data_IF_659422881906
#
_entry.id   IF_659422881906
#
_cell.length_a   1.000
_cell.length_b   1.000
_cell.length_c   1.000
_cell.angle_alpha   90.00
_cell.angle_beta   90.00
_cell.angle_gamma   90.00
#
_symmetry.space_group_name_H-M   'P 1'
#
loop_
_entity.id
_entity.type
_entity.pdbx_description
1 polymer ?
#
# COMPACT_ATOMS: atom_id res chain seq x y z
N UNK A 1 17.07 -23.58 -18.85
CA UNK A 1 16.19 -23.02 -16.91
C UNK A 1 16.62 -21.54 -17.23
N UNK A 2 15.66 -20.69 -17.50
CA UNK A 2 15.46 -19.56 -17.25
C UNK A 2 16.49 -18.88 -16.63
N UNK A 3 17.35 -18.44 -16.23
CA UNK A 3 17.83 -17.61 -14.75
C UNK A 3 17.67 -16.92 -14.58
N UNK A 4 17.14 -15.76 -14.23
CA UNK A 4 17.06 -14.24 -13.99
C UNK A 4 18.31 -13.98 -12.95
N UNK A 5 19.11 -13.35 -13.49
CA UNK A 5 20.18 -12.90 -12.50
C UNK A 5 20.64 -11.25 -13.46
N UNK A 6 21.22 -10.58 -12.96
CA UNK A 6 21.40 -9.36 -12.77
C UNK A 6 20.37 -8.09 -13.16
N UNK A 7 20.13 -7.45 -13.95
CA UNK A 7 19.52 -6.16 -14.05
C UNK A 7 18.19 -6.96 -13.99
N UNK A 8 18.32 -8.21 -15.04
CA UNK A 8 16.46 -8.45 -15.49
C UNK A 8 16.13 -9.20 -13.98
N UNK A 9 16.69 -9.53 -12.51
CA UNK A 9 16.30 -9.67 -11.83
C UNK A 9 15.72 -8.85 -10.59
N UNK A 10 16.31 -7.62 -10.82
CA UNK A 10 16.19 -6.51 -10.33
C UNK A 10 14.87 -5.70 -10.96
N UNK A 11 14.87 -5.70 -12.34
CA UNK A 11 13.41 -5.09 -12.85
C UNK A 11 12.19 -5.95 -12.49
N UNK A 12 12.46 -7.23 -12.69
CA UNK A 12 11.19 -8.19 -12.38
C UNK A 12 10.79 -8.10 -10.90
N UNK A 13 11.65 -8.13 -9.65
CA UNK A 13 11.61 -7.87 -8.38
C UNK A 13 10.92 -6.36 -7.85
N UNK A 14 11.37 -5.12 -8.54
CA UNK A 14 10.59 -3.65 -8.80
C UNK A 14 9.55 -4.06 -9.15
N UNK A 15 9.18 -4.58 -10.09
CA UNK A 15 7.57 -4.61 -10.91
C UNK A 15 7.11 -5.43 -10.05
N UNK A 16 7.12 -5.99 -9.00
CA UNK A 16 6.66 -6.56 -8.40
C UNK A 16 5.90 -6.23 -6.92
N UNK A 17 6.86 -5.71 -6.25
CA UNK A 17 6.84 -4.53 -5.28
C UNK A 17 6.28 -3.14 -5.61
N UNK A 18 6.28 -2.44 -6.77
CA UNK A 18 5.55 -1.69 -7.57
C UNK A 18 4.46 -1.95 -7.49
N UNK A 19 4.02 -3.18 -7.94
CA UNK A 19 2.40 -3.74 -8.49
C UNK A 19 1.81 -3.48 -6.36
N UNK A 20 2.90 -4.09 -5.92
CA UNK A 20 2.12 -4.83 -4.26
C UNK A 20 1.80 -3.16 -3.54
N UNK A 21 3.03 -2.63 -3.88
CA UNK A 21 2.73 -0.88 -3.30
C UNK A 21 1.52 -0.14 -3.75
N UNK A 22 0.68 0.08 -5.29
CA UNK A 22 0.35 0.45 -5.74
C UNK A 22 -1.33 -0.27 -5.25
N UNK A 23 -1.52 -1.50 -4.80
CA UNK A 23 -2.80 -2.17 -4.09
C UNK A 23 -2.82 -1.79 -2.97
N UNK A 24 -1.67 -1.87 -2.12
CA UNK A 24 -1.71 -1.29 -0.94
C UNK A 24 -1.61 0.19 -0.61
N UNK A 25 -1.11 1.33 -1.26
CA UNK A 25 -1.36 2.12 -1.02
C UNK A 25 -3.15 2.75 -0.62
N UNK A 26 -3.77 2.51 -1.44
CA UNK A 26 -5.34 3.11 -0.68
C UNK A 26 -5.75 2.22 0.86
N UNK A 27 -5.13 1.59 1.16
CA UNK A 27 -5.38 0.44 2.61
C UNK A 27 -4.27 1.06 3.38
N UNK A 28 -3.61 1.72 3.48
CA UNK A 28 -2.21 2.17 4.18
C UNK A 28 -2.21 3.59 4.35
N UNK A 29 -1.92 3.61 2.97
CA UNK A 29 -1.57 5.89 2.57
C UNK A 29 -2.90 6.42 3.04
N UNK A 30 -3.99 5.92 2.29
CA UNK A 30 -5.43 6.66 2.24
C UNK A 30 -5.54 7.24 3.92
N UNK A 31 -5.32 6.09 5.00
CA UNK A 31 -6.01 6.44 5.86
C UNK A 31 -4.94 7.08 7.02
N UNK A 32 -3.60 7.39 6.65
CA UNK A 32 -2.85 8.06 7.19
C UNK A 32 -2.68 9.26 6.76
N UNK A 33 -2.96 9.89 5.18
CA UNK A 33 -2.75 11.00 4.53
C UNK A 33 -4.48 11.77 5.49
N UNK A 34 -5.70 10.91 5.24
CA UNK A 34 -6.96 11.34 5.49
C UNK A 34 -7.85 10.78 6.93
N UNK A 35 -6.68 11.11 8.06
CA UNK A 35 -7.23 10.77 9.45
C UNK A 35 -8.78 11.35 9.77
N UNK A 36 -9.18 12.36 9.41
CA UNK A 36 -10.15 13.16 9.17
C UNK A 36 -11.77 12.23 9.42
N UNK A 37 -11.74 11.06 8.28
CA UNK A 37 -12.65 9.71 8.42
C UNK A 37 -12.69 9.28 9.22
N UNK A 38 -11.15 8.86 9.83
CA UNK A 38 -11.38 8.05 10.94
C UNK A 38 -11.50 8.65 11.63
N UNK A 39 -11.33 9.98 12.18
CA UNK A 39 -11.76 10.48 13.32
C UNK A 39 -12.96 10.88 13.48
N UNK A 40 -13.71 11.14 12.38
CA UNK A 40 -15.37 11.09 12.46
C UNK A 40 -16.25 9.84 12.87
N UNK A 41 -15.29 8.69 12.31
CA UNK A 41 -15.80 7.24 12.62
C UNK A 41 -15.85 7.23 14.40
N UNK A 42 -14.81 7.62 14.66
CA UNK A 42 -14.07 7.40 16.21
C UNK A 42 -15.00 8.20 17.10
N UNK A 43 -15.33 9.52 16.64
CA UNK A 43 -15.76 10.29 17.17
C UNK A 43 -17.74 9.95 17.15
N UNK A 44 -18.08 9.51 15.79
CA UNK A 44 -19.69 8.56 16.07
C UNK A 44 -19.55 7.27 17.17
N UNK A 45 -18.85 6.74 16.97
CA UNK A 45 -19.14 5.74 17.90
C UNK A 45 -18.64 5.79 20.01
N UNK A 46 -17.49 6.89 19.73
CA UNK A 46 -17.66 7.48 21.30
C UNK A 46 -18.90 8.15 21.87
N UNK A 47 -20.00 8.33 21.00
CA UNK A 47 -20.71 9.20 21.15
C UNK A 47 -22.05 8.10 21.32
N UNK A 48 -21.89 6.99 21.32
CA UNK A 48 -22.67 5.85 21.72
C UNK A 48 -22.60 4.96 22.61
#
# INVERSE_FOLDING_TARGET
MAVLRGWRFIGFVSCLVGAVGLTLYPVVVDPMINTQKYKSLQEHNRNK
#
